data_IF_385601507278
#
_entry.id   IF_385601507278
#
_cell.length_a   1.000
_cell.length_b   1.000
_cell.length_c   1.000
_cell.angle_alpha   90.00
_cell.angle_beta   90.00
_cell.angle_gamma   90.00
#
_symmetry.space_group_name_H-M   'P 1'
#
loop_
_entity.id
_entity.type
_entity.pdbx_description
1 polymer ?
#
# COMPACT_ATOMS: atom_id res chain seq x y z
N UNK A 1 -2.26 4.67 10.78
CA UNK A 1 -3.78 5.08 10.38
C UNK A 1 -5.13 4.50 11.16
N UNK A 2 -5.94 5.42 11.00
CA UNK A 2 -7.14 4.92 12.05
C UNK A 2 -8.20 4.05 11.96
N UNK A 3 -7.99 3.50 12.52
CA UNK A 3 -9.06 2.32 12.72
C UNK A 3 -10.22 1.92 12.04
N UNK A 4 -10.11 1.18 11.20
CA UNK A 4 -11.14 0.38 9.94
C UNK A 4 -12.52 0.70 10.53
N UNK A 5 -13.11 1.68 10.80
CA UNK A 5 -14.61 2.84 11.02
C UNK A 5 -15.15 1.71 10.20
N UNK A 6 -15.91 0.52 10.72
CA UNK A 6 -17.09 -0.43 10.55
C UNK A 6 -17.84 0.52 9.18
N UNK A 7 -18.08 0.37 7.92
CA UNK A 7 -19.24 1.14 7.40
C UNK A 7 -17.96 2.42 6.58
N UNK A 8 -17.29 2.60 6.50
CA UNK A 8 -16.74 4.47 6.30
C UNK A 8 -17.88 5.00 5.60
N UNK A 9 -18.12 3.97 4.14
CA UNK A 9 -18.77 4.94 3.47
C UNK A 9 -20.43 5.14 3.33
N UNK A 10 -21.09 4.01 4.15
CA UNK A 10 -22.13 4.31 4.69
C UNK A 10 -22.70 5.50 5.35
N UNK A 11 -21.17 5.21 6.89
CA UNK A 11 -21.28 6.64 7.34
C UNK A 11 -21.05 8.25 7.08
N UNK A 12 -20.39 7.77 5.89
CA UNK A 12 -20.35 9.40 4.82
C UNK A 12 -21.40 10.22 4.24
N UNK A 13 -22.77 9.22 4.50
CA UNK A 13 -23.85 9.27 4.02
C UNK A 13 -24.91 10.53 5.37
N UNK A 14 -25.27 11.58 4.16
CA UNK A 14 -26.62 12.20 5.23
C UNK A 14 -27.59 11.90 5.79
N UNK A 15 -27.82 11.62 7.30
CA UNK A 15 -28.76 10.62 7.85
C UNK A 15 -29.86 10.49 7.12
N UNK A 16 -30.51 11.59 6.24
CA UNK A 16 -31.67 11.08 5.59
C UNK A 16 -31.78 9.87 4.46
N UNK A 17 -30.55 9.88 3.93
CA UNK A 17 -30.28 8.53 3.02
C UNK A 17 -30.23 7.03 4.04
N UNK A 18 -29.74 7.30 5.31
CA UNK A 18 -29.48 5.95 5.85
C UNK A 18 -30.71 5.87 6.81
N UNK A 19 -31.51 6.75 6.91
CA UNK A 19 -32.74 6.48 7.60
C UNK A 19 -33.95 6.24 6.34
N UNK A 20 -33.62 6.90 5.29
CA UNK A 20 -34.32 5.96 3.86
C UNK A 20 -34.20 4.62 3.48
N UNK A 21 -32.37 4.36 3.73
CA UNK A 21 -32.12 2.95 3.43
C UNK A 21 -32.76 2.01 4.34
N UNK A 22 -32.85 1.87 5.61
CA UNK A 22 -32.90 1.11 6.86
C UNK A 22 -34.62 0.88 6.38
N UNK A 23 -35.33 1.94 6.33
CA UNK A 23 -37.01 1.43 6.10
C UNK A 23 -37.39 0.53 4.30
N UNK A 24 -36.07 1.09 3.61
CA UNK A 24 -36.07 0.24 2.43
C UNK A 24 -35.69 -1.58 2.21
N UNK A 25 -34.95 -1.82 3.82
CA UNK A 25 -34.37 -3.12 4.29
C UNK A 25 -32.72 -3.04 3.62
N UNK A 26 -32.37 -1.95 3.93
CA UNK A 26 -30.18 -2.10 3.81
C UNK A 26 -29.85 -2.06 2.79
N UNK A 27 -30.77 -1.99 1.40
CA UNK A 27 -29.96 -2.24 0.41
C UNK A 27 -28.49 -1.33 -0.08
N UNK A 28 -28.50 -0.03 -0.37
CA UNK A 28 -27.68 0.92 0.25
C UNK A 28 -26.37 0.69 1.11
N UNK A 29 -26.44 0.02 1.96
CA UNK A 29 -25.61 -0.12 3.24
C UNK A 29 -24.99 -1.34 2.34
N UNK A 30 -25.52 -2.49 2.22
CA UNK A 30 -24.87 -3.67 1.34
C UNK A 30 -24.02 -3.78 0.55
N UNK A 31 -24.40 -2.36 -0.09
CA UNK A 31 -23.77 -1.98 -1.80
C UNK A 31 -22.52 -1.27 -1.18
N UNK A 32 -23.06 -0.67 0.06
CA UNK A 32 -21.73 0.10 -0.35
C UNK A 32 -20.97 -0.36 0.79
N UNK A 33 -20.92 -1.59 1.15
CA UNK A 33 -20.16 -2.23 1.84
C UNK A 33 -19.19 -3.16 1.28
N UNK A 34 -19.76 -3.98 -0.03
CA UNK A 34 -18.86 -4.54 -1.26
C UNK A 34 -18.07 -3.40 -1.79
N UNK A 35 -18.43 -2.43 -2.00
CA UNK A 35 -17.68 -1.62 -2.67
C UNK A 35 -16.31 -1.13 -1.53
N UNK A 36 -16.64 -0.81 -0.07
CA UNK A 36 -15.78 -0.58 0.86
C UNK A 36 -14.42 -1.90 0.71
N UNK A 37 -14.92 -3.33 0.41
CA UNK A 37 -14.31 -4.02 0.84
C UNK A 37 -13.40 -4.19 -0.75
N UNK A 38 -13.68 -3.85 -1.97
CA UNK A 38 -12.76 -3.28 -3.30
C UNK A 38 -11.80 -1.87 -2.89
N UNK A 39 -12.45 -1.18 -2.20
CA UNK A 39 -11.61 0.23 -1.79
C UNK A 39 -10.42 -0.08 -1.36
N UNK A 40 -10.56 -0.87 0.39
CA UNK A 40 -9.68 -1.36 0.76
C UNK A 40 -8.12 -1.76 0.24
N UNK A 41 -8.69 -2.74 -0.47
CA UNK A 41 -7.83 -3.35 -1.49
C UNK A 41 -6.71 -2.85 -2.54
N UNK A 42 -7.70 -2.15 -2.89
CA UNK A 42 -6.76 -0.30 -3.59
C UNK A 42 -6.14 0.40 -2.93
N UNK A 43 -6.61 0.96 -1.36
CA UNK A 43 -5.62 1.80 -0.40
C UNK A 43 -4.68 1.40 -0.10
N UNK A 44 -4.78 -0.89 0.35
CA UNK A 44 -3.49 -0.91 0.95
C UNK A 44 -2.58 -1.17 -0.21
N UNK A 45 -3.02 -1.37 -2.05
CA UNK A 45 -2.12 -1.12 -2.81
C UNK A 45 -1.45 -0.18 -3.07
N UNK A 46 -2.27 0.83 -2.98
CA UNK A 46 -1.56 2.11 -3.38
C UNK A 46 -0.43 2.39 -2.09
N UNK A 47 -0.63 2.48 -1.14
CA UNK A 47 0.44 2.48 0.22
C UNK A 47 1.35 1.75 -0.13
N UNK A 48 1.27 0.18 -0.37
CA UNK A 48 2.52 -0.62 -1.00
C UNK A 48 3.47 -0.03 -2.04
N UNK A 49 2.80 0.76 -3.13
CA UNK A 49 3.34 1.09 -3.97
C UNK A 49 3.74 2.49 -3.57
N UNK A 50 3.31 3.63 -2.36
CA UNK A 50 4.33 4.29 -2.00
C UNK A 50 5.45 3.73 -1.14
N UNK A 51 5.51 2.53 -0.32
CA UNK A 51 6.37 2.41 0.04
C UNK A 51 7.69 1.70 -0.56
N UNK A 52 7.46 1.69 -1.87
CA UNK A 52 8.10 0.90 -2.72
C UNK A 52 9.01 1.80 -2.96
N UNK A 53 8.82 2.97 -3.29
CA UNK A 53 9.42 4.45 -3.48
C UNK A 53 10.59 4.43 -2.56
N UNK A 54 10.77 3.77 -1.46
CA UNK A 54 11.95 3.93 -0.72
C UNK A 54 12.77 3.14 -0.08
N UNK A 55 14.40 2.82 -0.16
CA UNK A 55 14.75 1.49 0.11
C UNK A 55 14.62 0.68 1.34
N UNK A 56 14.30 1.76 2.08
CA UNK A 56 14.04 1.75 3.74
C UNK A 56 13.02 0.27 3.77
N UNK A 57 11.88 0.92 3.37
CA UNK A 57 10.55 0.49 3.22
C UNK A 57 9.64 -0.80 1.79
N UNK A 58 10.37 -0.54 0.54
CA UNK A 58 9.85 -1.24 -0.07
C UNK A 58 10.16 -2.74 0.05
N UNK A 59 9.14 -3.19 -1.18
CA UNK A 59 9.59 -4.54 -1.52
C UNK A 59 10.59 -5.28 -1.41
N UNK A 60 10.82 -6.50 -1.02
CA UNK A 60 12.34 -7.27 -1.28
C UNK A 60 12.33 -7.76 -3.15
N UNK A 61 11.70 -7.53 -3.54
CA UNK A 61 11.56 -7.63 -4.97
C UNK A 61 11.98 -6.39 -5.88
N UNK A 62 11.49 -5.36 -4.95
CA UNK A 62 11.44 -3.74 -5.88
C UNK A 62 13.24 -3.67 -6.03
N UNK A 63 14.01 -3.93 -4.64
CA UNK A 63 15.20 -3.73 -4.30
C UNK A 63 16.59 -3.79 -5.73
N UNK A 64 16.39 -4.70 -6.53
CA UNK A 64 17.08 -4.63 -7.77
C UNK A 64 16.72 -3.82 -8.88
N UNK A 65 15.58 -3.04 -8.74
CA UNK A 65 14.84 -2.15 -9.40
C UNK A 65 15.90 -0.57 -9.62
N UNK A 66 15.60 -0.30 -7.98
CA UNK A 66 16.24 0.95 -7.48
C UNK A 66 17.24 0.56 -7.63
N UNK A 67 18.35 -0.46 -7.40
CA UNK A 67 19.94 -0.93 -7.53
C UNK A 67 20.19 -0.59 -9.20
N UNK A 68 19.29 -1.01 -10.34
CA UNK A 68 19.43 -0.92 -11.61
C UNK A 68 19.66 0.95 -12.03
N UNK A 69 18.52 1.78 -11.34
CA UNK A 69 18.81 3.43 -11.61
C UNK A 69 19.87 3.71 -11.02
N UNK A 70 20.66 3.07 -10.14
CA UNK A 70 22.23 3.56 -9.28
C UNK A 70 23.00 3.33 -9.83
N UNK A 71 22.96 2.39 -11.41
CA UNK A 71 23.97 1.24 -11.92
C UNK A 71 24.29 0.46 -10.37
N UNK A 72 23.63 -0.07 -9.73
CA UNK A 72 24.34 -1.16 -8.47
C UNK A 72 24.07 -2.20 -9.26
N UNK A 73 24.61 -3.20 -9.65
CA UNK A 73 24.35 -4.44 -9.85
C UNK A 73 25.02 -5.17 -9.11
N UNK A 74 23.75 -5.65 -8.00
CA UNK A 74 24.28 -7.10 -6.95
C UNK A 74 25.17 -8.22 -8.01
N UNK A 75 25.93 -8.68 -7.81
CA UNK A 75 26.47 -9.80 -8.62
C UNK A 75 25.77 -10.96 -8.14
N UNK A 76 24.75 -11.52 -9.53
CA UNK A 76 23.48 -12.17 -8.92
C UNK A 76 23.58 -13.38 -8.03
N UNK A 77 23.96 -13.78 -6.72
CA UNK A 77 23.50 -14.56 -5.74
C UNK A 77 22.20 -14.32 -5.35
N UNK A 78 21.83 -15.47 -6.00
CA UNK A 78 20.19 -15.60 -5.63
C UNK A 78 20.03 -16.30 -4.78
N UNK A 79 20.91 -16.60 -3.82
CA UNK A 79 21.21 -17.07 -2.75
C UNK A 79 21.16 -16.08 -1.80
N UNK A 80 21.71 -14.79 -1.53
CA UNK A 80 22.05 -13.95 -1.00
C UNK A 80 20.81 -12.78 -0.12
N UNK A 81 19.70 -13.57 0.62
CA UNK A 81 18.44 -13.01 1.17
C UNK A 81 18.59 -11.78 0.71
N UNK A 82 17.38 -10.74 0.38
CA UNK A 82 16.66 -9.39 0.23
C UNK A 82 17.41 -8.67 1.33
N UNK A 83 17.49 -8.53 2.88
CA UNK A 83 18.14 -8.08 3.76
C UNK A 83 19.97 -7.52 3.08
N UNK A 84 20.33 -8.39 2.54
CA UNK A 84 21.67 -7.93 2.25
C UNK A 84 21.97 -7.06 1.10
N UNK A 85 21.14 -7.46 0.28
CA UNK A 85 21.06 -6.37 -0.81
C UNK A 85 20.45 -5.06 -0.12
N UNK A 86 19.22 -4.39 0.34
CA UNK A 86 18.69 -3.64 1.23
C UNK A 86 19.79 -2.80 1.59
N UNK A 87 20.57 -3.21 2.30
CA UNK A 87 21.68 -2.61 3.06
C UNK A 87 23.05 -1.84 1.93
N UNK A 88 22.95 -2.73 1.28
CA UNK A 88 24.26 -2.99 -0.15
C UNK A 88 23.25 -0.82 -0.53
N UNK A 89 22.27 -1.22 -1.21
CA UNK A 89 21.51 -0.09 -2.28
C UNK A 89 21.48 1.09 -1.10
N UNK A 90 21.06 0.98 0.18
CA UNK A 90 20.85 2.04 0.68
C UNK A 90 22.63 2.79 1.45
N UNK A 91 23.41 2.04 1.61
CA UNK A 91 24.50 2.59 1.30
C UNK A 91 24.82 3.45 0.30
N UNK A 92 24.88 2.65 -1.20
CA UNK A 92 25.37 3.49 -2.04
C UNK A 92 24.01 4.97 -2.34
N UNK A 93 23.25 5.24 -2.25
CA UNK A 93 22.32 5.87 -2.11
C UNK A 93 22.99 7.49 -0.70
N UNK A 94 23.24 6.70 0.48
CA UNK A 94 23.86 7.30 1.13
C UNK A 94 25.16 8.11 0.99
N UNK A 95 26.08 7.33 0.21
CA UNK A 95 27.42 8.04 -0.23
C UNK A 95 27.47 8.95 -1.45
N UNK A 96 26.44 8.98 -2.15
CA UNK A 96 26.52 9.82 -3.16
C UNK A 96 25.07 10.96 -2.97
N UNK A 97 24.72 11.16 -2.13
CA UNK A 97 23.94 11.81 -1.83
C UNK A 97 25.05 13.38 -1.07
N UNK A 98 26.35 13.15 -0.87
CA UNK A 98 26.54 14.05 -0.34
C UNK A 98 28.01 14.55 -1.41
#
# INVERSE_FOLDING_TARGET
>A
MTESTKERLYNLLPAVYRARDFNEGEPLRTLLNLIEGEMRLLEEDIEGLYDDWFIETCSDWVIPYIGDLLGVHAAYSLSAGGAKMRGYVANTIAYRRR
#
